data_IF_379209016442
#
_entry.id   IF_379209016442
#
_cell.length_a   1.000
_cell.length_b   1.000
_cell.length_c   1.000
_cell.angle_alpha   90.00
_cell.angle_beta   90.00
_cell.angle_gamma   90.00
#
_symmetry.space_group_name_H-M   'P 1'
#
loop_
_entity.id
_entity.type
_entity.pdbx_description
1 polymer ?
#
# COMPACT_ATOMS: atom_id res chain seq x y z
N UNK A 1 -4.28 -5.20 3.20
CA UNK A 1 -3.89 -4.45 4.49
C UNK A 1 -3.30 -3.45 4.91
N UNK A 2 -3.86 -3.02 6.42
CA UNK A 2 -3.93 -1.40 6.73
C UNK A 2 -3.27 -1.14 7.06
N UNK A 3 -2.79 -0.11 7.48
CA UNK A 3 -1.30 0.62 7.81
C UNK A 3 -0.90 0.31 9.10
N UNK A 4 -1.77 0.03 9.93
CA UNK A 4 -1.79 -0.35 11.44
C UNK A 4 -1.24 -2.07 11.40
N UNK A 5 -1.90 -2.69 10.56
CA UNK A 5 -1.68 -4.22 10.58
C UNK A 5 -0.41 -4.47 9.79
N UNK A 6 0.15 -3.72 9.44
CA UNK A 6 1.97 -3.43 8.65
C UNK A 6 2.79 -3.37 9.83
N UNK A 7 1.99 -2.39 10.89
CA UNK A 7 3.21 -2.07 12.02
C UNK A 7 3.34 -2.89 12.63
N UNK A 8 1.88 -3.22 12.98
CA UNK A 8 1.56 -4.34 14.12
C UNK A 8 2.76 -5.86 13.75
N UNK A 9 2.12 -6.39 12.60
CA UNK A 9 3.53 -6.98 12.29
C UNK A 9 5.05 -7.28 12.56
N UNK A 10 5.39 -6.05 11.89
CA UNK A 10 7.05 -5.76 12.03
C UNK A 10 7.46 -5.37 13.36
N UNK A 11 6.68 -4.78 14.69
CA UNK A 11 7.08 -4.50 15.57
C UNK A 11 6.33 -5.74 16.64
N UNK A 12 6.00 -6.78 15.74
CA UNK A 12 5.86 -8.47 16.21
C UNK A 12 7.42 -9.27 16.07
N UNK A 13 8.07 -8.61 15.32
CA UNK A 13 9.38 -9.17 14.81
C UNK A 13 10.46 -9.21 16.27
N UNK A 14 10.55 -7.82 16.63
CA UNK A 14 11.77 -6.96 17.10
C UNK A 14 10.74 -7.03 18.92
N UNK A 15 9.81 -6.35 18.55
CA UNK A 15 8.92 -6.44 20.24
C UNK A 15 8.93 -4.72 20.43
N UNK A 16 7.96 -4.50 20.87
CA UNK A 16 8.03 -3.27 21.54
C UNK A 16 9.03 -2.18 22.53
N UNK A 17 9.42 -2.76 23.16
CA UNK A 17 10.48 -2.45 24.09
C UNK A 17 11.72 -2.24 23.37
N UNK A 18 11.88 -3.10 22.65
CA UNK A 18 13.01 -2.70 21.69
C UNK A 18 13.08 -1.80 20.69
N UNK A 19 12.09 -1.87 19.98
CA UNK A 19 11.94 -0.58 19.15
C UNK A 19 11.45 0.69 19.76
N UNK A 20 10.90 0.95 20.70
CA UNK A 20 10.59 1.70 21.31
C UNK A 20 11.72 2.30 22.14
N UNK A 21 13.18 2.00 22.19
CA UNK A 21 14.23 2.14 22.75
C UNK A 21 14.88 2.97 21.64
N UNK A 22 14.98 2.06 20.66
CA UNK A 22 15.80 2.55 19.34
C UNK A 22 15.15 3.68 18.91
N UNK A 23 14.02 3.60 18.20
CA UNK A 23 13.25 4.72 18.44
C UNK A 23 12.96 5.70 18.86
N UNK A 24 13.43 6.24 19.92
CA UNK A 24 13.70 6.96 21.55
C UNK A 24 11.80 7.38 21.53
N UNK A 25 10.84 6.58 21.25
CA UNK A 25 9.77 6.90 21.29
C UNK A 25 8.93 5.92 22.98
N UNK A 26 7.53 6.68 22.94
CA UNK A 26 7.23 5.84 24.34
C UNK A 26 6.51 4.15 23.65
N UNK A 27 6.78 3.50 24.55
CA UNK A 27 5.36 2.30 24.07
C UNK A 27 3.91 2.38 24.02
N UNK A 28 3.88 3.47 24.48
CA UNK A 28 2.26 3.99 24.36
C UNK A 28 2.42 4.26 23.18
N UNK A 29 2.79 5.28 22.48
CA UNK A 29 2.65 5.79 21.22
C UNK A 29 2.86 4.65 19.91
N UNK A 30 3.78 3.69 20.42
CA UNK A 30 4.15 2.37 19.06
C UNK A 30 3.03 1.72 19.31
N UNK A 31 1.98 1.45 21.02
CA UNK A 31 1.11 0.44 20.29
C UNK A 31 -0.17 1.58 19.74
N UNK A 32 -0.45 3.03 20.03
CA UNK A 32 -1.32 3.85 19.28
C UNK A 32 -1.23 3.59 17.77
N UNK A 33 0.14 3.62 17.71
CA UNK A 33 0.19 3.21 16.05
C UNK A 33 -0.37 1.78 15.19
N UNK A 34 -0.60 1.15 16.27
CA UNK A 34 -0.91 -0.04 15.72
C UNK A 34 -2.54 -0.45 15.79
N UNK A 35 -3.04 0.67 16.48
CA UNK A 35 -4.27 0.60 16.36
C UNK A 35 -5.07 1.27 15.07
N UNK A 36 -6.58 0.69 15.02
CA UNK A 36 -7.23 1.39 14.04
C UNK A 36 -7.49 2.85 14.23
N UNK A 37 -7.62 4.32 12.89
CA UNK A 37 -7.45 5.64 13.85
C UNK A 37 -8.90 5.41 13.71
N UNK A 38 -9.33 6.17 14.61
CA UNK A 38 -10.65 6.49 15.17
C UNK A 38 -11.17 7.45 14.19
N UNK A 39 -12.25 7.09 13.08
CA UNK A 39 -12.80 8.22 11.85
C UNK A 39 -13.26 8.98 12.74
N UNK A 40 -13.62 9.39 14.55
CA UNK A 40 -14.22 10.52 14.76
C UNK A 40 -13.00 11.38 15.13
N UNK A 41 -11.91 10.96 14.96
CA UNK A 41 -10.36 11.55 15.62
C UNK A 41 -9.23 11.73 14.72
N UNK A 42 -9.75 12.15 13.77
CA UNK A 42 -8.53 11.50 12.63
C UNK A 42 -7.21 12.65 12.84
N UNK A 43 -7.13 13.35 13.69
CA UNK A 43 -6.51 14.71 13.84
C UNK A 43 -5.87 14.68 15.31
N UNK A 44 -5.53 13.15 15.72
CA UNK A 44 -5.00 13.16 17.18
C UNK A 44 -3.21 13.60 16.54
N UNK A 45 -3.04 14.52 15.99
CA UNK A 45 -1.64 15.52 15.52
C UNK A 45 -0.01 14.81 15.80
N UNK A 46 -0.26 14.88 17.02
CA UNK A 46 1.17 13.78 17.35
C UNK A 46 1.06 12.14 17.77
N UNK A 47 -0.04 11.95 17.09
CA UNK A 47 0.72 10.77 17.24
C UNK A 47 -0.24 9.73 16.30
N UNK A 48 -0.45 9.94 15.35
CA UNK A 48 -1.06 9.63 13.71
C UNK A 48 0.12 8.29 13.43
N UNK A 49 -0.16 7.48 12.76
CA UNK A 49 0.44 6.32 12.11
C UNK A 49 1.44 6.71 10.98
N UNK A 50 3.02 6.24 11.02
CA UNK A 50 3.76 7.02 10.09
C UNK A 50 3.42 6.42 8.83
N UNK A 51 3.01 5.51 8.22
CA UNK A 51 2.97 5.27 7.63
C UNK A 51 1.54 5.92 6.96
N UNK A 52 0.81 5.83 7.60
CA UNK A 52 -0.62 7.39 7.45
C UNK A 52 0.07 8.45 7.26
N UNK A 53 0.65 9.12 8.05
CA UNK A 53 1.27 10.34 7.32
C UNK A 53 2.49 10.45 5.76
N UNK A 54 3.14 9.17 5.67
CA UNK A 54 3.58 9.01 4.38
C UNK A 54 2.82 9.34 3.50
N UNK A 55 1.73 8.16 3.53
CA UNK A 55 0.19 8.46 2.21
C UNK A 55 0.02 9.91 2.50
N UNK A 56 -0.64 10.76 3.72
CA UNK A 56 -0.93 12.16 3.08
C UNK A 56 0.22 12.94 2.42
N UNK A 57 1.08 12.81 2.52
CA UNK A 57 2.24 13.25 2.43
C UNK A 57 2.23 13.35 0.60
N UNK A 58 2.45 11.78 0.16
CA UNK A 58 2.54 11.62 -1.47
C UNK A 58 0.84 12.33 -1.97
N UNK A 59 -0.23 12.01 -1.08
CA UNK A 59 -1.31 12.61 -1.71
C UNK A 59 -2.00 13.63 -2.13
N UNK A 60 -0.69 14.97 -0.70
CA UNK A 60 -1.14 16.05 -0.51
C UNK A 60 -0.24 16.60 -2.18
N UNK A 61 1.06 15.77 -2.00
CA UNK A 61 2.04 16.64 -3.14
C UNK A 61 1.99 15.98 -4.27
N UNK A 62 1.49 14.73 -4.40
CA UNK A 62 1.65 14.04 -5.76
C UNK A 62 3.26 13.21 -6.27
N UNK A 63 3.85 13.06 -4.84
CA UNK A 63 5.53 13.34 -5.50
C UNK A 63 5.79 11.69 -4.97
N UNK A 64 5.24 11.04 -6.12
CA UNK A 64 5.84 9.84 -6.07
C UNK A 64 7.03 9.08 -5.93
N UNK A 65 8.39 10.10 -6.17
CA UNK A 65 9.41 9.77 -5.32
C UNK A 65 9.60 9.35 -4.45
N UNK A 66 8.84 9.63 -2.89
CA UNK A 66 8.62 9.56 -1.56
C UNK A 66 8.80 8.14 -1.47
N UNK A 67 7.80 7.26 -2.30
CA UNK A 67 7.53 5.71 -1.92
C UNK A 67 8.91 5.04 -2.58
N UNK A 68 9.28 5.41 -4.06
CA UNK A 68 10.26 5.24 -4.15
C UNK A 68 11.77 4.95 -3.75
N UNK A 69 11.64 6.08 -2.82
CA UNK A 69 12.89 6.30 -2.00
C UNK A 69 13.16 4.92 -0.85
N UNK A 70 11.67 5.01 -0.19
CA UNK A 70 11.48 4.00 0.76
C UNK A 70 11.83 2.60 0.29
N UNK A 71 11.20 2.15 -0.46
CA UNK A 71 11.71 0.95 -1.67
C UNK A 71 12.72 0.75 -1.65
N UNK A 72 13.67 2.10 -2.24
CA UNK A 72 15.13 2.12 -2.71
C UNK A 72 16.10 1.20 -1.33
N UNK A 73 15.59 1.96 0.24
CA UNK A 73 15.91 1.77 0.93
C UNK A 73 16.16 0.16 1.79
N UNK A 74 14.86 -0.87 1.01
CA UNK A 74 14.54 -1.67 1.29
C UNK A 74 15.27 -2.85 0.52
N UNK A 75 15.90 -1.97 -0.70
CA UNK A 75 16.88 -2.67 -1.35
C UNK A 75 15.95 -3.37 -2.36
N UNK A 76 14.81 -2.97 -2.85
CA UNK A 76 13.57 -3.12 -3.74
C UNK A 76 13.63 -1.53 -4.29
N UNK A 77 12.22 -1.60 -5.52
CA UNK A 77 11.84 -0.87 -6.31
C UNK A 77 10.33 -0.24 -5.79
N UNK A 78 9.43 1.01 -6.30
CA UNK A 78 8.44 0.81 -6.57
C UNK A 78 7.58 0.50 -8.10
N UNK A 79 6.64 -0.79 -8.15
CA UNK A 79 6.05 -0.91 -9.54
C UNK A 79 4.49 -0.09 -9.20
N UNK A 80 4.36 0.58 -10.18
CA UNK A 80 3.20 0.96 -10.13
C UNK A 80 1.51 -0.56 -10.16
N UNK A 81 0.57 -0.14 -9.58
CA UNK A 81 -0.04 -1.36 -9.75
C UNK A 81 -0.66 -1.44 -11.52
N UNK A 82 -1.13 -2.68 -12.19
CA UNK A 82 -1.57 -2.45 -13.92
C UNK A 82 -3.26 -1.35 -13.27
N UNK A 83 -3.35 -0.28 -14.31
CA UNK A 83 -4.60 0.22 -14.31
C UNK A 83 -5.16 -0.95 -14.60
N UNK A 84 -6.69 -1.05 -14.07
CA UNK A 84 -7.43 -1.73 -14.54
C UNK A 84 -8.43 -1.48 -15.44
N UNK A 85 -7.38 -1.05 -16.47
CA UNK A 85 -8.31 -1.51 -18.15
C UNK A 85 -8.19 -2.78 -18.05
N UNK A 86 -9.41 -3.85 -17.67
CA UNK A 86 -9.96 -5.00 -17.84
C UNK A 86 -10.87 -5.20 -17.58
N UNK A 87 -12.07 -4.11 -18.18
CA UNK A 87 -13.46 -4.61 -17.71
C UNK A 87 -14.39 -5.37 -18.89
N UNK A 88 -13.31 -6.31 -20.08
CA UNK A 88 -13.79 -6.56 -20.54
C UNK A 88 -12.62 -7.76 -21.93
N UNK A 89 -11.57 -8.16 -21.48
CA UNK A 89 -10.64 -8.86 -21.58
C UNK A 89 -11.36 -9.98 -22.22
N UNK A 90 -12.29 -10.59 -21.41
CA UNK A 90 -13.35 -11.80 -21.99
C UNK A 90 -14.19 -11.82 -23.32
N UNK A 91 -14.65 -10.11 -23.34
CA UNK A 91 -15.06 -10.40 -24.75
C UNK A 91 -14.48 -9.87 -25.72
N UNK A 92 -13.42 -9.27 -25.59
CA UNK A 92 -12.66 -9.02 -26.60
C UNK A 92 -11.71 -10.07 -27.22
N UNK A 93 -11.31 -11.55 -26.28
CA UNK A 93 -11.10 -12.53 -26.46
C UNK A 93 -11.74 -13.78 -27.24
N UNK A 94 -13.39 -13.55 -26.45
CA UNK A 94 -14.27 -14.01 -27.51
C UNK A 94 -14.59 -13.47 -28.70
N UNK A 95 -14.08 -12.34 -29.25
CA UNK A 95 -14.90 -11.89 -30.11
C UNK A 95 -13.65 -12.23 -30.96
N UNK A 96 -11.96 -11.92 -30.88
CA UNK A 96 -10.92 -12.58 -31.71
C UNK A 96 -11.27 -13.64 -31.62
N UNK A 97 -11.37 -14.71 -30.81
CA UNK A 97 -12.13 -16.01 -31.56
C UNK A 97 -12.51 -16.76 -32.24
N UNK A 98 -13.94 -15.88 -32.57
CA UNK A 98 -14.85 -16.00 -33.23
C UNK A 98 -14.29 -15.46 -34.43
N UNK A 99 -13.76 -14.61 -34.95
CA UNK A 99 -13.30 -13.93 -36.04
C UNK A 99 -12.20 -14.93 -36.83
N UNK A 100 -11.09 -16.13 -36.02
CA UNK A 100 -10.62 -16.71 -36.03
C UNK A 100 -11.16 -18.10 -37.02
N UNK A 101 -12.09 -18.26 -36.16
CA UNK A 101 -12.52 -19.74 -36.37
C UNK A 101 -13.66 -19.57 -37.75
N UNK A 102 -13.91 -18.37 -37.73
CA UNK A 102 -15.17 -17.81 -39.11
C UNK A 102 -14.31 -17.78 -40.05
N UNK A 103 -12.82 -17.49 -40.16
CA UNK A 103 -12.38 -17.19 -40.94
C UNK A 103 -11.34 -18.86 -41.65
N UNK A 104 -11.61 -19.57 -41.23
CA UNK A 104 -11.19 -20.85 -41.37
C UNK A 104 -12.44 -21.98 -42.08
N UNK A 105 -13.57 -21.41 -41.53
CA UNK A 105 -14.68 -22.05 -42.10
C UNK A 105 -15.51 -21.84 -43.48
N UNK A 106 -14.79 -20.41 -44.01
CA UNK A 106 -14.97 -19.74 -45.71
C UNK A 106 -14.14 -20.34 -46.61
N UNK A 107 -13.15 -21.46 -46.17
CA UNK A 107 -12.25 -22.16 -47.22
C UNK A 107 -12.68 -23.37 -47.09
#
# INVERSE_FOLDING_TARGET
MKSHEVLKEAIDLVGVKSLAADLRLSQALIYKWCQDADPKDPDTSGTRNPLDRLREIVKLTGHTPVVNWLCHEAGGFFVHNPEDECADIDADLLQSTQQVVTRFSGL
#
